data_IF_660175792265
#
_entry.id   IF_660175792265
#
_cell.length_a   1.000
_cell.length_b   1.000
_cell.length_c   1.000
_cell.angle_alpha   90.00
_cell.angle_beta   90.00
_cell.angle_gamma   90.00
#
_symmetry.space_group_name_H-M   'P 1'
#
loop_
_entity.id
_entity.type
_entity.pdbx_description
1 polymer ?
#
# COMPACT_ATOMS: atom_id res chain seq x y z
N UNK A 1 -3.57 -31.65 14.41
CA UNK A 1 -2.66 -31.28 13.24
C UNK A 1 -2.50 -29.82 13.45
N UNK A 2 -1.56 -29.57 14.33
CA UNK A 2 -1.27 -27.79 14.47
C UNK A 2 -1.52 -26.87 13.38
N UNK A 3 -2.32 -25.65 13.24
CA UNK A 3 -2.59 -24.74 12.77
C UNK A 3 -1.10 -23.61 12.89
N UNK A 4 -0.18 -23.47 12.14
CA UNK A 4 0.63 -22.60 12.44
C UNK A 4 -0.02 -21.22 11.36
N UNK A 5 -0.69 -20.21 12.29
CA UNK A 5 -1.09 -19.03 11.93
C UNK A 5 -0.24 -17.96 12.33
N UNK A 6 0.95 -18.37 11.17
CA UNK A 6 2.31 -16.70 11.20
C UNK A 6 1.16 -15.96 10.15
N UNK A 7 0.08 -15.45 10.54
CA UNK A 7 -0.36 -14.44 9.85
C UNK A 7 0.39 -12.90 10.43
N UNK A 8 1.03 -12.81 10.05
CA UNK A 8 2.09 -11.57 10.28
C UNK A 8 1.07 -10.09 10.48
N UNK A 9 0.58 -9.55 11.15
CA UNK A 9 -0.28 -8.65 10.61
C UNK A 9 0.91 -7.27 10.50
N UNK A 10 0.51 -7.04 9.46
CA UNK A 10 1.47 -5.59 9.33
C UNK A 10 0.80 -4.48 9.12
N UNK A 11 1.31 -3.42 9.83
CA UNK A 11 -0.11 -2.26 9.39
C UNK A 11 1.72 -1.14 9.45
N UNK A 12 1.26 -0.86 8.20
CA UNK A 12 1.96 0.38 8.04
C UNK A 12 1.38 2.09 7.91
N UNK A 13 1.88 2.80 8.21
CA UNK A 13 1.42 4.44 8.10
C UNK A 13 2.92 5.29 7.80
N UNK A 14 2.65 5.42 6.41
CA UNK A 14 3.68 6.86 5.63
C UNK A 14 2.48 7.87 5.33
N UNK A 15 3.38 9.07 4.94
CA UNK A 15 2.47 10.38 4.62
C UNK A 15 3.03 10.07 3.41
N UNK A 16 2.06 10.67 2.62
CA UNK A 16 2.58 10.97 0.64
C UNK A 16 3.29 12.19 0.55
N UNK A 17 4.40 12.61 0.35
CA UNK A 17 4.94 13.80 0.52
C UNK A 17 3.76 14.74 -0.96
N UNK A 18 4.06 15.89 -0.79
CA UNK A 18 3.32 16.61 -1.61
C UNK A 18 4.24 16.64 -3.18
N UNK A 19 5.36 16.36 -2.96
CA UNK A 19 6.68 15.66 -4.75
C UNK A 19 6.30 14.31 -5.03
N UNK A 20 5.22 13.66 -4.11
CA UNK A 20 3.96 12.78 -4.70
C UNK A 20 2.76 13.05 -5.13
N UNK A 21 2.52 14.03 -5.48
CA UNK A 21 0.87 14.36 -5.51
C UNK A 21 0.74 14.00 -6.84
N UNK A 22 -0.52 13.70 -7.65
CA UNK A 22 -0.79 13.33 -8.60
C UNK A 22 -0.06 12.01 -9.55
N UNK A 23 0.79 11.56 -8.28
CA UNK A 23 1.04 9.94 -8.91
C UNK A 23 0.54 8.95 -8.67
N UNK A 24 0.55 7.70 -9.31
CA UNK A 24 -0.06 6.65 -9.05
C UNK A 24 0.34 6.08 -7.46
N UNK A 25 -1.43 5.33 -6.95
CA UNK A 25 -0.68 4.79 -5.39
C UNK A 25 0.25 3.95 -5.74
N UNK A 26 0.32 3.06 -6.45
CA UNK A 26 1.39 2.18 -6.92
C UNK A 26 3.09 2.64 -6.76
N UNK A 27 3.33 3.90 -7.36
CA UNK A 27 4.00 4.47 -7.75
C UNK A 27 4.94 5.27 -5.91
N UNK A 28 3.69 5.58 -5.82
CA UNK A 28 4.00 6.19 -4.07
C UNK A 28 4.38 5.59 -3.37
N UNK A 29 3.67 4.48 -3.04
CA UNK A 29 3.93 3.35 -2.72
C UNK A 29 5.27 2.96 -2.74
N UNK A 30 5.25 2.57 -3.82
CA UNK A 30 6.89 1.61 -3.95
C UNK A 30 8.07 3.03 -3.39
N UNK A 31 8.18 4.29 -2.99
CA UNK A 31 9.10 4.97 -2.97
C UNK A 31 9.07 5.02 -1.46
N UNK A 32 8.22 4.78 -0.56
CA UNK A 32 7.44 4.96 0.50
C UNK A 32 7.91 3.65 1.14
N UNK A 33 7.82 2.78 0.82
CA UNK A 33 8.12 1.48 0.89
C UNK A 33 9.13 0.35 0.17
N UNK A 34 10.11 1.34 0.13
CA UNK A 34 11.20 0.40 -1.12
C UNK A 34 12.01 -1.06 -0.18
N UNK A 35 11.28 -1.49 0.59
CA UNK A 35 11.09 -2.62 1.78
C UNK A 35 10.06 -3.71 0.92
N UNK A 36 9.52 -3.58 0.33
CA UNK A 36 8.24 -4.33 -0.30
C UNK A 36 8.45 -4.35 -2.21
N UNK A 37 8.44 -5.42 -2.01
CA UNK A 37 7.96 -5.80 -3.75
C UNK A 37 6.78 -4.95 -4.40
N UNK A 38 6.82 -4.39 -5.78
CA UNK A 38 5.80 -3.94 -6.49
C UNK A 38 4.69 -4.78 -6.25
N UNK A 39 5.05 -5.84 -6.36
CA UNK A 39 3.63 -6.92 -6.53
C UNK A 39 2.81 -7.02 -5.43
N UNK A 40 3.57 -7.44 -4.07
CA UNK A 40 3.08 -7.25 -2.95
C UNK A 40 2.43 -5.78 -2.70
N UNK A 41 2.70 -5.02 -2.40
CA UNK A 41 2.01 -4.01 -3.20
C UNK A 41 0.30 -3.43 -3.58
N UNK A 42 0.98 -4.07 -4.69
CA UNK A 42 -0.16 -4.04 -5.97
C UNK A 42 -1.28 -5.19 -5.08
N UNK A 43 -0.76 -6.12 -4.82
CA UNK A 43 -1.74 -6.68 -3.67
C UNK A 43 -2.88 -6.62 -2.89
N UNK A 44 -1.95 -5.76 -2.14
CA UNK A 44 -2.49 -5.04 -0.63
C UNK A 44 -3.38 -4.05 -1.20
N UNK A 45 -3.32 -3.36 -2.05
CA UNK A 45 -3.91 -2.60 -3.09
C UNK A 45 -5.03 -2.95 -3.36
N UNK A 46 -5.16 -4.13 -4.49
CA UNK A 46 -6.18 -4.74 -4.95
C UNK A 46 -7.06 -5.70 -3.85
N UNK A 47 -6.56 -5.44 -2.60
CA UNK A 47 -7.15 -6.59 -2.06
C UNK A 47 -7.74 -5.36 -0.70
N UNK A 48 -7.98 -4.18 -1.14
CA UNK A 48 -8.34 -3.39 -0.44
C UNK A 48 -7.75 -2.96 1.03
N UNK A 49 -6.25 -3.65 1.53
CA UNK A 49 -6.17 -3.33 2.67
C UNK A 49 -4.78 -2.05 3.06
N UNK A 50 -5.18 -0.84 1.85
CA UNK A 50 -4.68 -0.12 1.86
C UNK A 50 -5.60 0.98 1.30
N UNK A 51 -5.64 2.23 2.39
CA UNK A 51 -6.32 3.37 2.81
C UNK A 51 -5.54 4.36 2.14
N UNK A 52 -5.54 5.71 1.68
CA UNK A 52 -5.38 7.35 1.15
C UNK A 52 -6.42 7.74 2.44
N UNK A 53 -6.05 8.24 2.96
CA UNK A 53 -6.92 9.69 3.84
C UNK A 53 -8.33 9.12 4.22
N UNK A 54 -8.26 7.52 4.69
CA UNK A 54 -9.76 6.68 4.80
C UNK A 54 -10.25 6.20 3.62
N UNK A 55 -9.93 6.52 2.14
CA UNK A 55 -10.49 5.83 1.33
C UNK A 55 -9.55 4.55 0.50
N UNK A 56 -10.07 3.53 0.41
CA UNK A 56 -9.70 2.59 -0.34
C UNK A 56 -9.62 3.09 -2.21
N UNK A 57 -8.46 3.26 -2.35
CA UNK A 57 -8.29 3.60 -3.71
C UNK A 57 -7.44 2.27 -4.42
N UNK A 58 -8.05 2.58 -6.09
CA UNK A 58 -6.98 1.59 -6.87
C UNK A 58 -4.99 1.92 -6.94
N UNK A 59 -5.02 0.85 -7.60
CA UNK A 59 -3.38 1.05 -7.69
C UNK A 59 -2.91 2.21 -8.63
N UNK A 60 -3.82 2.55 -9.77
CA UNK A 60 -3.72 3.09 -11.26
C UNK A 60 -4.08 4.34 -10.61
N UNK A 61 -4.67 4.80 -9.12
CA UNK A 61 -5.66 6.09 -9.19
C UNK A 61 -4.58 6.74 -8.62
N UNK A 62 -4.65 8.25 -8.85
CA UNK A 62 -3.97 8.96 -8.60
C UNK A 62 -3.96 9.50 -7.09
N UNK A 63 -3.49 9.86 -6.21
CA UNK A 63 -2.97 10.26 -5.03
C UNK A 63 -2.73 11.54 -4.88
N UNK A 64 -4.14 12.49 -4.11
CA UNK A 64 -4.58 14.03 -3.96
C UNK A 64 -4.67 14.20 -2.51
#
# INVERSE_FOLDING_TARGET
>A
MSMNSDTSQIKLTKIIPQTLDQTRLDLALSTLLPEYSRARIQEWVKAGYVTVDGKIIRSKDKVY
#
